data_IF_460239388736
#
_entry.id   IF_460239388736
#
_cell.length_a   1.000
_cell.length_b   1.000
_cell.length_c   1.000
_cell.angle_alpha   90.00
_cell.angle_beta   90.00
_cell.angle_gamma   90.00
#
_symmetry.space_group_name_H-M   'P 1'
#
loop_
_entity.id
_entity.type
_entity.pdbx_description
1 polymer ?
#
# COMPACT_ATOMS: atom_id res chain seq x y z
N UNK A 1 -15.31 -18.47 -20.45
CA UNK A 1 -15.16 -18.96 -19.67
C UNK A 1 -13.74 -18.03 -18.56
N UNK A 2 -12.97 -17.21 -19.84
CA UNK A 2 -12.35 -16.18 -19.36
C UNK A 2 -13.13 -15.00 -18.59
N UNK A 3 -14.20 -15.16 -19.03
CA UNK A 3 -15.16 -13.63 -18.33
C UNK A 3 -15.02 -13.99 -16.75
N UNK A 4 -13.77 -14.90 -16.53
CA UNK A 4 -14.14 -14.69 -14.52
C UNK A 4 -13.01 -14.28 -14.71
N UNK A 5 -12.20 -13.66 -14.91
CA UNK A 5 -11.11 -12.73 -14.27
C UNK A 5 -11.09 -11.81 -15.48
N UNK A 6 -11.25 -10.30 -14.38
CA UNK A 6 -11.22 -8.84 -14.94
C UNK A 6 -10.05 -8.89 -16.22
N UNK A 7 -10.31 -7.98 -16.67
CA UNK A 7 -9.28 -7.30 -17.56
C UNK A 7 -8.59 -6.08 -16.56
N UNK A 8 -7.43 -6.46 -16.50
CA UNK A 8 -6.58 -5.54 -15.73
C UNK A 8 -5.53 -4.67 -16.41
N UNK A 9 -4.97 -3.26 -16.49
CA UNK A 9 -4.39 -2.27 -16.89
C UNK A 9 -3.41 -2.05 -15.82
N UNK A 10 -2.58 -2.93 -15.17
CA UNK A 10 -1.35 -2.45 -14.36
C UNK A 10 -0.10 -1.64 -14.85
N UNK A 11 0.71 -0.66 -14.10
CA UNK A 11 1.57 -0.27 -14.50
C UNK A 11 3.16 -0.24 -12.74
N UNK A 12 4.15 -0.62 -13.41
CA UNK A 12 4.77 -0.14 -12.22
C UNK A 12 5.05 1.11 -11.78
N UNK A 13 5.16 1.31 -10.89
CA UNK A 13 5.26 2.57 -10.40
C UNK A 13 7.47 2.60 -9.63
N UNK A 14 7.87 3.10 -10.40
CA UNK A 14 9.02 3.28 -10.16
C UNK A 14 9.45 4.43 -9.25
N UNK A 15 8.49 5.47 -8.96
CA UNK A 15 9.21 6.81 -8.27
C UNK A 15 8.79 6.57 -6.76
N UNK A 16 9.58 6.86 -6.03
CA UNK A 16 9.26 7.03 -4.47
C UNK A 16 9.95 5.87 -3.71
N UNK A 17 10.52 4.85 -4.25
CA UNK A 17 11.42 3.88 -3.41
C UNK A 17 12.27 4.55 -2.28
N UNK A 18 13.15 6.03 -2.69
CA UNK A 18 13.89 6.25 -2.02
C UNK A 18 13.06 6.93 -0.79
N UNK A 19 11.64 7.74 -0.86
CA UNK A 19 10.87 7.99 0.40
C UNK A 19 10.42 7.01 1.35
N UNK A 20 10.35 5.78 0.56
CA UNK A 20 10.51 4.83 1.95
C UNK A 20 11.15 4.89 3.01
N UNK A 21 12.09 4.85 2.49
CA UNK A 21 13.56 4.35 3.27
C UNK A 21 13.46 5.81 3.94
N UNK A 22 13.77 6.97 3.72
CA UNK A 22 13.80 8.69 4.09
C UNK A 22 12.32 8.38 5.06
N UNK A 23 11.35 8.14 4.97
CA UNK A 23 10.24 8.14 5.50
C UNK A 23 10.42 7.29 7.18
N UNK A 24 10.83 5.64 6.93
CA UNK A 24 11.10 4.92 8.04
C UNK A 24 12.10 5.02 8.81
N UNK A 25 13.49 6.21 8.11
CA UNK A 25 14.16 6.93 9.06
C UNK A 25 13.87 7.96 10.00
N UNK A 26 12.63 8.93 9.58
CA UNK A 26 12.03 9.86 10.08
C UNK A 26 11.12 9.55 11.25
N UNK A 27 10.14 8.49 10.96
CA UNK A 27 9.33 7.84 12.24
C UNK A 27 10.17 7.03 13.07
N UNK A 28 11.48 6.51 12.94
CA UNK A 28 12.39 6.08 14.22
C UNK A 28 12.85 7.35 15.00
N UNK A 29 12.80 8.30 14.36
CA UNK A 29 12.61 9.67 15.20
C UNK A 29 11.98 10.03 16.00
N UNK A 30 10.54 9.90 15.65
CA UNK A 30 9.87 10.21 16.25
C UNK A 30 9.44 10.07 17.78
N UNK A 31 8.70 11.23 18.49
CA UNK A 31 8.46 10.87 20.02
C UNK A 31 6.57 10.09 20.20
N UNK A 32 6.54 10.16 21.15
CA UNK A 32 4.54 9.91 21.56
C UNK A 32 4.02 11.05 21.47
N UNK A 33 4.66 12.37 21.52
CA UNK A 33 3.58 13.19 21.56
C UNK A 33 3.58 13.99 19.72
N UNK A 34 4.59 13.03 19.45
CA UNK A 34 4.60 13.83 17.75
C UNK A 34 3.34 13.36 16.87
N UNK A 35 2.40 11.99 17.06
CA UNK A 35 1.24 11.60 16.86
C UNK A 35 0.52 10.83 17.77
N UNK A 36 -0.62 11.43 17.01
CA UNK A 36 -1.75 10.47 17.54
C UNK A 36 -2.27 9.20 16.68
N UNK A 37 -2.58 8.10 17.87
CA UNK A 37 -3.19 6.65 17.54
C UNK A 37 -4.68 6.64 18.42
N UNK A 38 -5.38 6.33 16.90
CA UNK A 38 -6.93 5.61 17.60
C UNK A 38 -6.86 4.19 17.23
N UNK A 39 -6.33 3.17 18.22
CA UNK A 39 -6.66 1.93 18.24
C UNK A 39 -8.14 1.51 17.62
N UNK A 40 -9.14 1.90 17.81
CA UNK A 40 -10.67 1.26 17.61
C UNK A 40 -10.70 1.70 16.29
N UNK A 41 -9.82 2.96 15.46
CA UNK A 41 -9.81 2.80 13.89
C UNK A 41 -8.73 2.35 13.60
N UNK A 42 -7.93 2.05 14.61
CA UNK A 42 -6.71 1.40 13.69
C UNK A 42 -6.05 2.83 12.88
N UNK A 43 -5.77 3.63 13.25
CA UNK A 43 -5.35 5.12 12.39
C UNK A 43 -4.33 5.47 13.29
N UNK A 44 -3.62 6.28 12.18
CA UNK A 44 -2.51 6.84 12.91
C UNK A 44 -1.99 8.26 12.07
N UNK A 45 -2.35 9.36 13.24
CA UNK A 45 -1.74 10.83 12.25
C UNK A 45 -0.67 11.44 12.99
N UNK A 46 -0.02 12.42 12.22
CA UNK A 46 1.17 13.81 12.80
C UNK A 46 0.27 14.72 13.67
N UNK A 47 0.73 15.03 15.28
CA UNK A 47 0.16 15.99 15.40
C UNK A 47 1.14 17.45 15.02
N UNK A 48 0.45 18.09 15.22
CA UNK A 48 1.16 19.63 14.97
C UNK A 48 2.69 19.98 15.03
N UNK A 49 3.16 19.29 16.17
CA UNK A 49 4.90 19.07 16.48
C UNK A 49 5.56 17.57 15.39
N UNK A 50 4.73 17.01 15.15
CA UNK A 50 4.72 15.80 14.15
C UNK A 50 5.31 16.81 12.80
N UNK A 51 4.12 17.24 12.26
CA UNK A 51 4.41 17.88 11.18
C UNK A 51 5.34 18.91 11.08
N UNK A 52 5.85 19.78 12.05
CA UNK A 52 6.59 20.91 11.94
C UNK A 52 8.27 19.85 11.95
N UNK A 53 8.22 18.72 12.60
CA UNK A 53 9.41 18.06 13.01
C UNK A 53 9.49 17.42 11.69
N UNK A 54 8.49 17.12 10.94
CA UNK A 54 8.85 16.61 9.76
C UNK A 54 9.00 16.93 8.47
N UNK A 55 8.50 18.21 8.49
CA UNK A 55 9.32 19.75 7.31
C UNK A 55 10.60 19.97 7.88
N UNK A 56 10.83 20.34 9.35
CA UNK A 56 12.41 20.18 9.21
C UNK A 56 13.73 19.30 8.97
N UNK A 57 12.82 17.92 9.19
CA UNK A 57 13.36 16.56 8.68
C UNK A 57 14.12 16.64 6.87
N UNK A 58 12.90 16.94 6.60
CA UNK A 58 12.99 16.89 5.27
C UNK A 58 13.01 18.24 4.60
N UNK A 59 13.11 19.28 5.29
CA UNK A 59 13.84 20.54 4.92
C UNK A 59 12.70 21.07 3.44
N UNK A 60 11.20 21.03 4.13
CA UNK A 60 10.15 21.65 2.90
C UNK A 60 9.20 22.63 4.18
N UNK A 61 9.02 23.58 3.16
CA UNK A 61 8.16 24.56 3.80
C UNK A 61 6.98 23.88 4.57
N UNK A 62 6.50 23.20 3.49
CA UNK A 62 4.64 22.58 4.18
C UNK A 62 5.06 21.08 3.39
N UNK A 63 4.49 20.25 4.83
CA UNK A 63 4.01 19.12 4.59
C UNK A 63 3.13 18.85 3.61
N UNK A 64 2.10 19.56 3.73
CA UNK A 64 0.42 19.12 2.80
C UNK A 64 0.32 19.74 1.66
N UNK A 65 1.52 20.41 1.40
CA UNK A 65 1.46 20.96 -0.05
C UNK A 65 1.44 20.41 -1.03
N UNK A 66 0.84 20.44 -2.15
CA UNK A 66 1.09 19.33 -3.35
C UNK A 66 1.71 18.76 -4.33
N UNK A 67 2.88 19.07 -3.80
CA UNK A 67 4.34 19.04 -4.71
C UNK A 67 4.88 18.01 -3.56
N UNK A 68 4.37 17.73 -2.23
CA UNK A 68 4.58 16.73 -1.22
C UNK A 68 4.09 15.40 -0.95
N UNK A 69 2.61 15.48 -1.54
CA UNK A 69 2.12 14.49 -1.55
C UNK A 69 2.40 12.90 -1.64
N UNK A 70 3.32 12.92 -2.34
CA UNK A 70 4.22 11.32 -2.54
C UNK A 70 4.83 10.97 -1.26
N UNK A 71 5.73 12.09 -1.02
CA UNK A 71 6.20 12.21 0.92
C UNK A 71 5.71 11.84 1.65
N UNK A 72 4.37 12.79 1.78
CA UNK A 72 3.33 12.42 3.20
C UNK A 72 2.57 11.16 2.85
N UNK A 73 2.69 10.58 1.42
CA UNK A 73 1.78 9.58 1.27
C UNK A 73 2.83 7.79 2.42
N UNK A 74 4.15 8.36 2.12
CA UNK A 74 5.25 7.26 2.56
C UNK A 74 5.44 7.94 4.10
N UNK A 75 5.16 8.31 4.59
CA UNK A 75 5.22 8.69 6.08
C UNK A 75 3.82 8.73 6.66
N UNK A 76 2.74 8.50 6.14
CA UNK A 76 1.80 8.05 6.65
C UNK A 76 1.63 6.34 6.74
N UNK A 77 2.10 5.87 5.35
CA UNK A 77 2.58 4.31 5.53
C UNK A 77 3.74 4.07 6.20
N UNK A 78 4.81 4.72 6.61
CA UNK A 78 6.02 4.05 7.26
C UNK A 78 5.12 4.61 8.72
N UNK A 79 4.67 5.24 8.91
CA UNK A 79 3.69 5.47 10.78
C UNK A 79 3.02 4.29 10.47
N UNK A 80 1.82 3.85 10.03
CA UNK A 80 1.18 2.46 10.23
C UNK A 80 2.11 1.36 10.18
N UNK A 81 2.93 1.30 9.99
CA UNK A 81 4.03 0.14 9.14
C UNK A 81 4.66 -0.33 10.97
N UNK A 82 5.36 0.95 11.33
CA UNK A 82 6.21 1.05 12.45
C UNK A 82 4.73 0.87 14.06
N UNK A 83 4.08 1.89 14.23
CA UNK A 83 3.40 2.00 14.80
C UNK A 83 1.88 0.35 15.17
N UNK A 84 1.09 0.61 13.40
CA UNK A 84 0.29 -0.22 13.98
C UNK A 84 0.21 -1.62 13.25
N UNK A 85 1.20 -2.24 13.01
CA UNK A 85 2.03 -3.01 12.24
C UNK A 85 2.96 -3.86 13.55
N UNK A 86 2.85 -5.14 13.66
CA UNK A 86 3.80 -6.20 14.63
C UNK A 86 3.92 -7.10 13.84
N UNK A 87 5.38 -7.55 14.24
CA UNK A 87 5.72 -8.74 13.67
C UNK A 87 5.36 -9.99 14.00
N UNK A 88 5.04 -10.90 13.71
CA UNK A 88 5.02 -12.63 14.02
C UNK A 88 3.31 -12.28 14.48
N UNK A 89 2.55 -11.11 14.14
CA UNK A 89 1.12 -10.98 14.42
C UNK A 89 0.64 -10.74 13.23
N UNK A 90 0.83 -9.44 12.53
CA UNK A 90 0.41 -8.90 11.37
C UNK A 90 0.84 -9.85 9.82
N UNK A 91 2.06 -9.59 9.98
CA UNK A 91 2.65 -9.63 9.45
C UNK A 91 4.18 -11.00 9.73
N UNK A 92 4.41 -11.80 8.57
CA UNK A 92 5.98 -12.49 9.12
C UNK A 92 7.00 -11.98 8.01
N UNK A 93 8.48 -12.40 8.49
CA UNK A 93 9.71 -12.34 7.37
C UNK A 93 9.52 -14.03 7.66
N UNK A 94 10.12 -14.04 6.00
CA UNK A 94 10.77 -15.32 5.55
C UNK A 94 11.38 -15.26 4.38
N UNK A 95 12.90 -15.33 3.91
CA UNK A 95 13.48 -15.46 3.11
C UNK A 95 13.87 -14.02 2.43
N UNK A 96 13.78 -13.29 3.73
CA UNK A 96 13.83 -11.94 3.30
C UNK A 96 12.33 -11.00 2.34
N UNK A 97 11.34 -11.66 2.42
CA UNK A 97 10.01 -10.91 2.06
C UNK A 97 9.28 -11.09 3.35
N UNK A 98 8.36 -9.88 3.28
CA UNK A 98 6.80 -9.85 4.25
C UNK A 98 5.77 -10.70 3.68
N UNK A 99 5.53 -11.39 4.61
CA UNK A 99 4.43 -12.50 4.25
C UNK A 99 3.35 -12.15 5.06
N UNK A 100 1.91 -11.88 4.54
CA UNK A 100 0.96 -11.88 5.71
C UNK A 100 0.28 -12.53 6.52
N UNK A 101 -0.07 -12.32 7.71
CA UNK A 101 -0.84 -13.31 8.47
C UNK A 101 -2.35 -13.27 8.50
N UNK A 102 -3.06 -14.01 8.22
CA UNK A 102 -4.41 -13.95 8.23
C UNK A 102 -4.83 -13.70 9.62
N UNK A 103 -5.33 -12.43 10.02
CA UNK A 103 -5.91 -12.39 11.33
C UNK A 103 -6.78 -13.56 11.92
N UNK A 104 -7.52 -13.95 11.14
CA UNK A 104 -8.77 -14.66 11.75
C UNK A 104 -7.97 -16.12 12.02
N UNK A 105 -7.53 -17.05 10.72
CA UNK A 105 -6.73 -17.94 11.12
C UNK A 105 -5.22 -18.35 11.09
N UNK A 106 -4.63 -17.57 11.22
CA UNK A 106 -3.34 -17.49 11.53
C UNK A 106 -2.48 -17.70 10.52
N UNK A 107 -2.87 -18.32 9.24
CA UNK A 107 -2.17 -18.40 8.04
C UNK A 107 -1.51 -17.52 7.21
N UNK A 108 -0.36 -18.42 6.91
CA UNK A 108 0.94 -17.40 5.98
C UNK A 108 -0.43 -17.45 4.27
N UNK A 109 -0.37 -15.81 3.85
CA UNK A 109 -1.11 -15.88 2.22
C UNK A 109 0.25 -15.52 1.39
N UNK A 110 0.33 -16.55 1.34
CA UNK A 110 1.65 -16.46 0.11
C UNK A 110 0.97 -15.67 -0.90
N UNK A 111 1.86 -14.52 -1.98
CA UNK A 111 1.53 -14.44 -2.89
C UNK A 111 0.53 -13.00 -3.04
N UNK A 112 0.47 -12.92 -2.01
CA UNK A 112 -0.21 -11.62 -1.63
C UNK A 112 0.57 -10.21 -0.58
N UNK A 113 0.01 -9.24 -1.18
CA UNK A 113 1.02 -7.70 -0.79
C UNK A 113 -0.47 -6.96 -0.14
N UNK A 114 0.29 -6.33 1.05
CA UNK A 114 -0.66 -5.19 1.53
C UNK A 114 -0.46 -3.96 0.36
N UNK A 115 -1.66 -3.29 0.56
CA UNK A 115 -2.25 -2.34 -0.56
C UNK A 115 -1.62 -1.11 -0.16
N UNK A 116 -1.60 0.09 -1.22
CA UNK A 116 -1.19 1.15 -0.82
C UNK A 116 -0.27 1.57 -0.63
N UNK A 117 1.07 0.86 -0.65
CA UNK A 117 2.31 1.06 -0.40
C UNK A 117 2.72 0.81 0.74
N UNK A 118 1.76 -0.01 1.51
CA UNK A 118 1.86 -0.37 2.89
C UNK A 118 2.79 -1.32 2.93
N UNK A 119 2.50 -2.55 1.99
CA UNK A 119 4.16 -3.34 1.58
C UNK A 119 5.16 -2.82 2.07
N UNK A 120 5.91 -1.80 1.13
CA UNK A 120 6.89 -1.45 0.43
C UNK A 120 7.80 -0.44 2.04
N UNK A 121 6.11 0.30 2.53
CA UNK A 121 6.61 0.40 3.99
C UNK A 121 7.25 -0.59 5.30
N UNK A 122 6.70 -1.66 5.19
CA UNK A 122 7.16 -2.57 6.04
C UNK A 122 8.49 -3.62 5.30
N UNK A 123 8.80 -3.36 4.15
CA UNK A 123 9.96 -3.83 3.51
C UNK A 123 11.20 -2.90 4.01
N UNK A 124 10.31 -1.68 4.11
CA UNK A 124 11.53 -0.56 4.48
C UNK A 124 11.89 -0.86 6.09
N UNK A 125 10.70 -0.74 7.03
CA UNK A 125 10.84 -0.69 8.46
C UNK A 125 11.83 -2.36 8.87
N UNK A 126 11.67 -3.25 8.09
CA UNK A 126 12.65 -4.25 8.36
C UNK A 126 13.48 -4.46 7.69
N UNK A 127 14.31 -3.69 7.23
CA UNK A 127 15.53 -2.85 6.15
C UNK A 127 15.78 -4.02 4.43
N UNK A 128 14.62 -4.18 4.41
CA UNK A 128 14.92 -5.01 2.69
C UNK A 128 14.81 -4.52 1.69
N UNK A 129 14.79 -4.94 0.49
CA UNK A 129 14.90 -4.47 -0.72
C UNK A 129 13.65 -4.26 -1.02
N UNK A 130 13.18 -3.10 -1.48
CA UNK A 130 11.58 -2.32 -1.27
C UNK A 130 11.36 -2.84 -2.72
N UNK A 131 10.22 -3.71 -3.13
CA UNK A 131 9.84 -3.83 -4.58
C UNK A 131 8.62 -2.98 -4.67
N UNK A 132 8.55 -2.26 -6.20
CA UNK A 132 8.08 -0.96 -6.45
C UNK A 132 6.46 -1.75 -6.65
N UNK A 133 6.01 -0.90 -6.21
CA UNK A 133 4.70 -0.59 -6.60
C UNK A 133 3.85 -1.01 -7.73
N UNK A 134 2.91 -1.87 -7.80
CA UNK A 134 1.68 -2.43 -8.65
C UNK A 134 0.97 -1.50 -8.56
N UNK A 135 0.38 -0.27 -9.35
CA UNK A 135 -0.29 0.63 -9.70
C UNK A 135 -1.76 -0.09 -10.66
N UNK A 136 -2.98 -0.58 -10.44
CA UNK A 136 -3.97 -0.76 -11.14
C UNK A 136 -4.32 0.27 -11.57
N UNK A 137 -4.47 0.61 -12.69
CA UNK A 137 -4.80 1.87 -13.64
C UNK A 137 -5.62 1.91 -13.83
N UNK A 138 -6.33 0.76 -14.50
CA UNK A 138 -7.98 0.67 -14.87
C UNK A 138 -8.55 -0.90 -14.81
N UNK A 139 -9.35 -1.35 -14.80
CA UNK A 139 -10.18 -2.49 -14.41
C UNK A 139 -11.37 -2.46 -14.85
N UNK A 140 -11.74 -3.80 -15.62
CA UNK A 140 -13.10 -3.57 -16.10
C UNK A 140 -13.59 -5.73 -16.55
N UNK A 141 -14.70 -5.95 -15.97
CA UNK A 141 -14.95 -6.99 -16.27
C UNK A 141 -15.36 -7.65 -17.48
N UNK A 142 -15.41 -8.74 -18.22
CA UNK A 142 -15.54 -8.96 -19.78
C UNK A 142 -17.40 -8.76 -19.62
N UNK A 143 -17.79 -8.87 -19.18
CA UNK A 143 -19.42 -8.61 -18.73
C UNK A 143 -19.68 -7.28 -19.16
N UNK A 144 -19.24 -6.37 -18.04
CA UNK A 144 -19.73 -4.86 -18.15
C UNK A 144 -18.76 -4.51 -19.47
N UNK A 145 -17.67 -5.14 -20.21
CA UNK A 145 -17.24 -4.02 -21.18
C UNK A 145 -17.48 -4.64 -22.27
N UNK A 146 -18.41 -5.89 -22.53
CA UNK A 146 -19.45 -5.96 -23.89
C UNK A 146 -20.95 -5.43 -23.69
N UNK A 147 -21.15 -5.05 -22.38
CA UNK A 147 -22.35 -4.61 -22.34
C UNK A 147 -22.43 -2.97 -22.83
N UNK A 148 -21.26 -2.76 -23.03
CA UNK A 148 -20.77 -1.38 -23.69
C UNK A 148 -21.58 -1.04 -25.42
N UNK A 149 -20.98 -2.24 -25.80
CA UNK A 149 -21.54 -2.42 -27.46
C UNK A 149 -23.35 -2.26 -27.73
N UNK A 150 -23.41 -1.35 -28.65
CA UNK A 150 -24.86 -0.66 -29.37
C UNK A 150 -25.56 -2.39 -29.25
N UNK A 151 -24.74 -3.23 -30.03
CA UNK A 151 -25.06 -4.46 -30.44
C UNK A 151 -24.04 -5.42 -30.08
N UNK A 152 -24.38 -6.82 -29.84
CA UNK A 152 -23.63 -7.73 -29.23
C UNK A 152 -23.65 -9.51 -29.83
N UNK A 153 -22.86 -9.86 -30.29
CA UNK A 153 -22.97 -11.12 -31.35
C UNK A 153 -21.83 -12.02 -30.84
N UNK A 154 -22.57 -13.64 -30.91
CA UNK A 154 -21.47 -14.19 -30.29
C UNK A 154 -21.36 -15.40 -31.05
N UNK A 155 -20.60 -16.69 -31.52
CA UNK A 155 -20.81 -17.92 -31.72
C UNK A 155 -20.15 -18.74 -30.96
N UNK A 156 -20.51 -19.76 -30.89
CA UNK A 156 -19.97 -21.02 -30.15
C UNK A 156 -20.86 -22.84 -30.45
N UNK A 157 -20.07 -23.78 -30.49
CA UNK A 157 -20.98 -25.04 -30.33
C UNK A 157 -21.41 -24.98 -29.23
N UNK A 158 -21.42 -24.36 -28.66
CA UNK A 158 -21.44 -25.39 -26.91
C UNK A 158 -22.25 -24.20 -26.16
N UNK A 159 -23.16 -23.35 -26.51
CA UNK A 159 -23.89 -21.99 -25.44
C UNK A 159 -25.27 -22.43 -25.18
N UNK A 160 -25.74 -23.74 -25.92
CA UNK A 160 -27.19 -23.91 -25.55
C UNK A 160 -28.15 -25.31 -24.37
N UNK A 161 -26.57 -25.82 -23.97
CA UNK A 161 -26.34 -26.37 -22.69
C UNK A 161 -26.62 -25.46 -21.47
#
# INVERSE_FOLDING_TARGET
DEGRTPLIISSKKKQGIKFYRDADRFVKTLKEESYIIDLESKTIELTEEGIKKAETFFQIKNLYSGNNYALLHCIKNALKAFFLMAKNKDYLVDKNKILIIDQFTGRVLQGRQFSDGLHQALEAKEGYNIEPETEISATITYQNFFRIYKKISGMTGTAKT
#
